data_IF_439070486749
#
_entry.id   IF_439070486749
#
_cell.length_a   1.000
_cell.length_b   1.000
_cell.length_c   1.000
_cell.angle_alpha   90.00
_cell.angle_beta   90.00
_cell.angle_gamma   90.00
#
_symmetry.space_group_name_H-M   'P 1'
#
loop_
_entity.id
_entity.type
_entity.pdbx_description
1 polymer ?
#
# COMPACT_ATOMS: atom_id res chain seq x y z
N UNK A 1 -13.13 -10.95 11.82
CA UNK A 1 -12.14 -10.29 12.51
C UNK A 1 -12.96 -8.70 12.80
N UNK A 2 -13.71 -8.49 11.84
CA UNK A 2 -14.74 -7.08 12.10
C UNK A 2 -15.15 -6.81 13.57
N UNK A 3 -15.36 -8.03 14.33
CA UNK A 3 -16.40 -8.01 15.46
C UNK A 3 -15.44 -7.39 16.83
N UNK A 4 -14.30 -7.33 16.75
CA UNK A 4 -13.37 -6.48 17.63
C UNK A 4 -13.58 -4.79 17.78
N UNK A 5 -13.54 -4.00 16.54
CA UNK A 5 -13.48 -3.01 16.69
C UNK A 5 -15.00 -2.24 16.99
N UNK A 6 -15.89 -3.13 16.38
CA UNK A 6 -17.33 -2.47 16.70
C UNK A 6 -17.50 -1.90 18.28
N UNK A 7 -17.25 -3.03 19.31
CA UNK A 7 -17.72 -2.60 20.69
C UNK A 7 -16.63 -1.68 21.13
N UNK A 8 -15.03 -0.94 20.72
CA UNK A 8 -14.72 -0.12 21.14
C UNK A 8 -15.12 0.40 20.57
N UNK A 9 -15.42 0.88 19.60
CA UNK A 9 -15.89 1.93 18.79
C UNK A 9 -17.08 2.54 19.39
N UNK A 10 -18.24 1.51 19.69
CA UNK A 10 -19.39 1.94 20.45
C UNK A 10 -19.12 2.95 22.03
N UNK A 11 -17.89 2.09 22.62
CA UNK A 11 -17.63 2.91 23.87
C UNK A 11 -17.33 4.27 23.72
N UNK A 12 -16.71 4.53 22.74
CA UNK A 12 -15.80 5.73 22.64
C UNK A 12 -16.70 6.91 22.22
N UNK A 13 -17.64 6.48 21.36
CA UNK A 13 -18.72 7.16 21.06
C UNK A 13 -19.24 7.65 22.19
N UNK A 14 -19.51 6.28 22.85
CA UNK A 14 -20.75 6.93 24.11
C UNK A 14 -20.08 7.70 24.90
N UNK A 15 -18.87 7.23 25.42
CA UNK A 15 -17.99 7.93 26.39
C UNK A 15 -17.74 9.48 25.81
N UNK A 16 -17.39 10.25 24.61
CA UNK A 16 -17.51 11.02 23.81
C UNK A 16 -18.33 12.03 23.84
N UNK A 17 -19.98 11.86 23.35
CA UNK A 17 -20.60 11.97 23.04
C UNK A 17 -21.84 12.40 24.56
N UNK A 18 -21.49 11.54 25.40
CA UNK A 18 -22.53 11.56 26.75
C UNK A 18 -23.07 10.56 26.40
N UNK A 19 -23.51 9.64 25.63
CA UNK A 19 -24.71 8.88 25.38
C UNK A 19 -24.92 7.56 25.93
N UNK A 20 -25.76 7.09 25.87
CA UNK A 20 -25.89 5.33 26.13
C UNK A 20 -25.21 4.67 24.94
N UNK A 21 -24.42 3.52 25.42
CA UNK A 21 -24.18 2.99 24.40
C UNK A 21 -25.33 2.07 23.48
N UNK A 22 -26.30 1.72 24.73
CA UNK A 22 -27.67 1.42 23.74
C UNK A 22 -28.15 2.02 22.87
N UNK A 23 -28.11 3.59 23.05
CA UNK A 23 -28.68 4.36 22.10
C UNK A 23 -28.21 4.49 20.79
N UNK A 24 -26.69 3.89 20.78
CA UNK A 24 -26.05 3.59 19.22
C UNK A 24 -26.57 2.69 18.46
N UNK A 25 -27.78 2.87 17.81
CA UNK A 25 -27.98 1.71 16.86
C UNK A 25 -27.17 2.41 15.10
N UNK A 26 -27.03 1.66 14.70
CA UNK A 26 -26.62 1.92 13.00
C UNK A 26 -27.15 2.87 12.20
N UNK A 27 -28.72 2.82 12.72
CA UNK A 27 -29.31 4.02 12.08
C UNK A 27 -29.17 5.60 12.64
N UNK A 28 -28.99 5.53 14.14
CA UNK A 28 -28.83 6.79 14.70
C UNK A 28 -27.68 8.11 13.87
N UNK A 29 -28.44 9.06 13.62
CA UNK A 29 -28.03 9.96 13.25
C UNK A 29 -26.99 11.00 14.31
N UNK A 30 -25.67 11.28 13.95
CA UNK A 30 -24.74 11.86 14.76
C UNK A 30 -25.21 13.14 14.76
N UNK A 31 -25.86 14.01 13.72
CA UNK A 31 -26.12 15.10 14.06
C UNK A 31 -27.38 15.89 14.38
N UNK A 32 -28.72 14.77 13.54
CA UNK A 32 -30.00 15.02 14.27
C UNK A 32 -30.39 13.92 15.34
N UNK A 33 -29.93 13.07 16.09
CA UNK A 33 -30.72 12.23 16.87
C UNK A 33 -28.95 12.59 18.27
N UNK A 34 -28.13 12.36 17.94
CA UNK A 34 -27.49 13.42 19.12
C UNK A 34 -26.41 14.41 19.73
N UNK A 35 -26.93 15.48 18.33
CA UNK A 35 -26.81 16.45 18.29
C UNK A 35 -25.38 16.74 18.36
N UNK A 36 -24.58 16.23 17.58
CA UNK A 36 -23.05 15.96 17.62
C UNK A 36 -23.03 17.60 16.37
N UNK A 37 -21.85 18.19 16.34
CA UNK A 37 -21.63 19.16 15.60
C UNK A 37 -20.65 19.07 14.68
N UNK A 38 -20.27 19.97 14.04
CA UNK A 38 -18.79 19.14 13.29
C UNK A 38 -17.59 19.55 14.23
N UNK A 39 -17.45 20.38 14.94
CA UNK A 39 -16.41 19.89 15.93
C UNK A 39 -16.58 18.75 16.54
N UNK A 40 -17.54 18.13 17.34
CA UNK A 40 -17.33 17.40 18.13
C UNK A 40 -17.13 16.04 16.95
N UNK A 41 -17.94 15.62 15.46
CA UNK A 41 -17.18 15.13 14.38
C UNK A 41 -15.69 14.83 14.06
N UNK A 42 -14.99 15.85 14.23
CA UNK A 42 -13.96 16.20 13.73
C UNK A 42 -12.84 15.56 15.09
N UNK A 43 -13.53 15.91 16.71
CA UNK A 43 -12.53 15.55 17.74
C UNK A 43 -13.02 14.07 18.22
N UNK A 44 -14.18 13.60 17.02
CA UNK A 44 -14.17 12.10 17.36
C UNK A 44 -13.69 10.90 16.19
N UNK A 45 -13.01 11.94 15.46
CA UNK A 45 -12.43 11.39 14.37
C UNK A 45 -10.82 11.59 15.00
N UNK A 46 -9.84 12.38 15.71
CA UNK A 46 -8.98 12.41 16.48
C UNK A 46 -8.81 11.42 17.08
N UNK A 47 -10.04 11.27 18.33
CA UNK A 47 -10.17 10.43 18.99
C UNK A 47 -10.25 8.79 18.45
N UNK A 48 -11.01 8.59 17.37
CA UNK A 48 -10.30 6.87 16.43
C UNK A 48 -9.39 7.18 16.18
N UNK A 49 -8.61 7.85 15.23
CA UNK A 49 -7.20 8.09 15.14
C UNK A 49 -6.25 7.36 16.24
N UNK A 50 -6.01 8.04 17.25
CA UNK A 50 -5.31 7.71 18.41
C UNK A 50 -5.53 6.19 19.16
N UNK A 51 -6.70 5.82 19.56
CA UNK A 51 -7.64 4.38 19.49
C UNK A 51 -7.44 3.22 18.93
N UNK A 52 -7.16 3.25 17.25
CA UNK A 52 -7.64 2.59 16.18
C UNK A 52 -6.15 2.40 15.78
N UNK A 53 -5.83 3.80 15.64
CA UNK A 53 -3.93 4.19 15.04
C UNK A 53 -4.28 4.00 13.31
N UNK A 54 -5.31 4.41 12.86
CA UNK A 54 -5.75 4.70 11.71
C UNK A 54 -5.81 6.30 11.39
N UNK A 55 -5.80 6.77 10.23
CA UNK A 55 -5.78 8.22 9.70
C UNK A 55 -6.85 8.44 9.24
N UNK A 56 -7.46 9.55 9.66
CA UNK A 56 -9.09 9.75 8.76
C UNK A 56 -9.53 10.84 8.23
N UNK A 57 -9.23 10.69 6.82
CA UNK A 57 -9.16 11.75 5.99
C UNK A 57 -10.44 12.80 6.08
N UNK A 58 -10.33 14.07 6.05
CA UNK A 58 -11.55 15.12 6.54
C UNK A 58 -12.45 14.70 5.49
N UNK A 59 -12.51 14.49 4.29
CA UNK A 59 -13.79 13.78 3.25
C UNK A 59 -14.36 12.74 3.51
N UNK A 60 -13.79 11.97 4.56
CA UNK A 60 -14.69 10.81 4.90
C UNK A 60 -15.49 11.28 6.34
N UNK A 61 -14.76 11.93 7.06
CA UNK A 61 -15.60 12.54 7.95
C UNK A 61 -17.13 13.27 7.48
N UNK A 62 -16.98 13.88 6.10
CA UNK A 62 -18.24 14.55 5.76
C UNK A 62 -18.84 13.99 5.12
N UNK A 63 -18.48 12.61 4.79
CA UNK A 63 -19.63 11.26 4.57
C UNK A 63 -20.14 10.63 5.57
N UNK A 64 -19.77 11.10 6.74
CA UNK A 64 -20.63 10.53 7.88
C UNK A 64 -21.90 11.06 8.33
N UNK A 65 -22.87 10.23 8.07
CA UNK A 65 -24.09 10.97 8.95
C UNK A 65 -24.55 9.94 9.87
N UNK A 66 -24.64 8.93 10.05
CA UNK A 66 -24.97 8.09 11.32
C UNK A 66 -24.15 6.98 12.10
N UNK A 67 -24.13 6.28 13.15
CA UNK A 67 -23.25 5.65 13.63
C UNK A 67 -22.70 4.82 12.59
N UNK A 68 -23.70 4.06 12.18
CA UNK A 68 -23.00 2.90 11.05
C UNK A 68 -22.46 3.34 10.10
N UNK A 69 -22.32 4.50 9.42
CA UNK A 69 -21.58 5.01 8.97
C UNK A 69 -20.09 5.08 9.36
N UNK A 70 -20.17 5.98 10.89
CA UNK A 70 -18.46 5.84 10.72
C UNK A 70 -18.21 4.31 11.49
N UNK A 71 -18.71 3.37 11.77
CA UNK A 71 -18.46 2.12 12.23
C UNK A 71 -18.07 1.67 10.90
N UNK A 72 -18.28 1.89 9.56
CA UNK A 72 -18.09 1.09 8.91
C UNK A 72 -16.58 1.95 7.78
N UNK A 73 -17.04 3.41 8.04
CA UNK A 73 -15.59 4.27 7.96
C UNK A 73 -14.61 3.85 8.70
N UNK A 74 -14.62 3.58 9.91
CA UNK A 74 -13.73 3.38 11.16
C UNK A 74 -12.97 1.71 10.63
N UNK A 75 -13.64 0.91 10.35
CA UNK A 75 -13.68 -0.43 9.95
C UNK A 75 -12.96 -0.96 8.46
N UNK A 76 -13.00 0.15 7.41
CA UNK A 76 -12.48 -0.37 6.37
C UNK A 76 -11.09 0.70 5.93
N UNK A 77 -10.72 1.62 6.80
CA UNK A 77 -9.38 2.74 7.37
C UNK A 77 -8.83 1.65 8.43
N UNK A 78 -8.95 0.88 9.14
CA UNK A 78 -8.63 -0.16 10.11
C UNK A 78 -8.05 -1.53 9.03
N UNK A 79 -8.58 -2.16 8.25
CA UNK A 79 -8.12 -3.12 7.41
C UNK A 79 -7.26 -2.54 6.40
N UNK A 80 -7.76 -1.10 5.70
CA UNK A 80 -6.57 -0.90 5.46
C UNK A 80 -5.01 -0.84 5.35
N UNK A 81 -5.14 0.14 6.49
CA UNK A 81 -3.78 -0.15 7.55
C UNK A 81 -2.88 -1.20 7.65
N UNK A 82 -3.81 -2.37 8.19
CA UNK A 82 -3.50 -3.80 8.17
C UNK A 82 -2.91 -4.63 7.21
N UNK A 83 -4.09 -4.01 5.96
CA UNK A 83 -3.02 -5.21 4.56
C UNK A 83 -1.67 -3.93 4.24
N UNK A 84 -1.57 -2.51 4.38
CA UNK A 84 -0.46 -1.98 4.27
C UNK A 84 0.60 -2.21 5.19
N UNK A 85 0.72 -2.83 6.58
CA UNK A 85 1.51 -3.03 7.65
C UNK A 85 2.15 -4.77 7.11
N UNK A 86 0.83 -5.59 6.67
CA UNK A 86 1.46 -7.10 6.31
C UNK A 86 2.03 -6.82 4.85
N UNK A 87 2.03 -5.70 4.21
CA UNK A 87 2.54 -5.79 2.79
C UNK A 87 3.63 -5.50 3.13
N UNK A 88 4.03 -4.24 3.64
CA UNK A 88 5.39 -3.65 4.28
C UNK A 88 6.13 -4.97 4.99
N UNK A 89 5.73 -5.78 5.75
CA UNK A 89 6.04 -6.70 6.53
C UNK A 89 6.66 -8.40 5.37
N UNK A 90 6.00 -8.47 4.55
CA UNK A 90 6.00 -9.08 2.98
C UNK A 90 7.36 -8.56 2.21
N UNK A 91 7.25 -7.08 2.25
CA UNK A 91 8.21 -6.69 1.32
C UNK A 91 9.80 -7.40 1.37
N UNK A 92 10.88 -7.96 0.30
CA UNK A 92 11.58 -7.86 0.12
C UNK A 92 12.52 -6.25 0.12
N UNK A 93 13.70 -7.39 1.43
CA UNK A 93 14.92 -6.45 1.49
C UNK A 93 15.89 -5.62 0.87
N UNK A 94 15.44 -6.89 -0.02
CA UNK A 94 16.29 -6.47 -1.45
C UNK A 94 15.82 -6.74 -2.74
N UNK A 95 16.03 -5.68 -3.50
CA UNK A 95 15.60 -5.65 -5.05
C UNK A 95 16.90 -6.12 -6.20
N UNK A 96 16.54 -6.52 -7.65
CA UNK A 96 17.72 -6.09 -8.43
C UNK A 96 16.48 -5.43 -9.68
N UNK A 97 17.02 -4.51 -9.99
CA UNK A 97 16.59 -3.64 -11.27
C UNK A 97 17.09 -4.19 -12.51
N UNK A 98 16.61 -3.88 -13.67
CA UNK A 98 17.20 -3.87 -14.79
C UNK A 98 16.59 -3.00 -15.83
N UNK A 99 16.73 -1.94 -16.07
CA UNK A 99 16.12 -1.45 -17.06
C UNK A 99 16.66 -1.42 -18.90
N UNK A 100 15.64 -1.73 -19.61
CA UNK A 100 16.33 -2.42 -21.29
C UNK A 100 15.43 -1.50 -22.01
N UNK A 101 15.67 -0.65 -22.96
CA UNK A 101 15.46 0.41 -23.71
C UNK A 101 15.05 -0.27 -25.18
N UNK A 102 14.15 0.09 -25.44
CA UNK A 102 13.72 -0.61 -27.24
C UNK A 102 14.66 -0.61 -27.82
N UNK A 103 15.31 0.29 -27.83
CA UNK A 103 16.23 0.68 -29.32
C UNK A 103 17.78 0.41 -29.10
N UNK A 104 17.93 -0.42 -27.92
CA UNK A 104 19.07 -0.85 -27.89
C UNK A 104 19.35 -2.17 -28.44
N UNK A 105 19.69 -2.81 -29.24
CA UNK A 105 19.63 -4.23 -30.28
C UNK A 105 20.43 -4.80 -29.39
N UNK A 106 21.60 -4.36 -28.73
CA UNK A 106 22.52 -4.88 -27.54
C UNK A 106 22.69 -5.78 -26.49
N UNK A 107 21.14 -5.56 -25.82
CA UNK A 107 20.52 -5.80 -24.48
C UNK A 107 21.05 -5.35 -23.35
N UNK A 108 22.16 -4.36 -23.51
CA UNK A 108 22.38 -3.27 -22.70
C UNK A 108 21.39 -2.55 -21.46
N UNK A 109 21.36 -3.03 -20.52
CA UNK A 109 20.15 -2.48 -19.63
C UNK A 109 20.85 -1.42 -18.55
N UNK A 110 20.42 -1.07 -18.02
CA UNK A 110 20.97 -0.26 -16.78
C UNK A 110 20.46 -1.10 -14.97
N UNK A 111 21.13 -1.55 -14.72
CA UNK A 111 21.01 -2.72 -13.31
C UNK A 111 21.22 -1.48 -11.95
N UNK A 112 20.54 -1.99 -10.80
CA UNK A 112 20.80 -1.60 -9.97
C UNK A 112 20.19 -2.87 -8.83
N UNK A 113 21.05 -2.70 -7.87
CA UNK A 113 20.41 -3.53 -6.89
C UNK A 113 20.38 -3.08 -5.31
N UNK A 114 19.79 -3.03 -4.32
CA UNK A 114 19.82 -2.26 -2.95
C UNK A 114 18.45 -2.76 -2.42
N UNK A 115 18.32 -2.14 -1.45
CA UNK A 115 16.95 -1.93 -0.87
C UNK A 115 15.88 -1.03 -1.42
N UNK A 116 14.76 -1.70 -1.43
CA UNK A 116 13.62 -0.83 -2.09
C UNK A 116 12.99 -0.44 -1.15
N UNK A 117 13.48 1.22 -1.44
CA UNK A 117 12.61 2.15 -0.54
C UNK A 117 12.30 3.34 -1.57
N UNK A 118 11.53 4.25 -0.89
CA UNK A 118 10.70 5.04 -1.66
C UNK A 118 11.49 6.05 -2.86
N UNK A 119 12.83 6.16 -1.96
CA UNK A 119 13.82 6.70 -2.53
C UNK A 119 14.35 6.19 -3.85
N UNK A 120 14.70 4.70 -3.53
CA UNK A 120 15.24 3.41 -4.64
C UNK A 120 14.11 3.32 -5.92
N UNK A 121 12.81 3.38 -5.54
CA UNK A 121 12.10 3.10 -6.26
C UNK A 121 11.74 3.96 -7.20
N UNK A 122 11.79 5.29 -6.93
CA UNK A 122 11.88 6.35 -7.60
C UNK A 122 12.87 6.66 -8.61
N UNK A 123 14.13 6.61 -7.85
CA UNK A 123 15.00 6.61 -9.49
C UNK A 123 15.23 5.60 -10.51
N UNK A 124 15.08 4.32 -10.36
CA UNK A 124 14.38 3.05 -10.99
C UNK A 124 13.07 3.35 -12.04
N UNK A 125 12.49 4.12 -11.33
CA UNK A 125 10.95 4.69 -12.64
C UNK A 125 11.52 6.02 -13.39
N UNK A 126 12.04 6.94 -12.78
CA UNK A 126 12.61 7.51 -13.68
C UNK A 126 13.90 7.54 -14.67
N UNK A 127 14.76 6.03 -14.42
CA UNK A 127 15.72 5.12 -15.65
C UNK A 127 14.99 4.68 -16.51
N UNK A 128 13.22 4.21 -15.99
CA UNK A 128 12.78 3.48 -17.13
C UNK A 128 12.09 4.50 -17.93
N UNK A 129 11.11 5.23 -17.13
CA UNK A 129 10.87 6.41 -18.18
C UNK A 129 11.52 7.17 -18.79
N UNK A 130 13.35 7.09 -18.59
CA UNK A 130 14.12 7.76 -19.07
C UNK A 130 14.71 6.91 -20.77
N UNK A 131 14.30 5.43 -20.65
CA UNK A 131 14.87 4.55 -21.74
C UNK A 131 13.86 4.96 -22.57
N UNK A 132 12.35 5.25 -22.43
CA UNK A 132 11.20 5.56 -23.31
C UNK A 132 9.75 5.01 -23.34
N UNK A 133 8.92 5.13 -24.68
CA UNK A 133 8.15 4.20 -24.17
C UNK A 133 8.26 3.19 -25.32
N UNK A 134 7.75 1.76 -24.52
CA UNK A 134 8.35 0.31 -24.79
C UNK A 134 9.56 0.76 -23.97
N UNK A 135 10.21 0.66 -23.73
CA UNK A 135 11.09 0.35 -22.60
C UNK A 135 10.54 -0.99 -21.33
N UNK A 136 11.73 -1.91 -21.13
CA UNK A 136 11.17 -2.89 -20.44
C UNK A 136 12.15 -2.61 -19.02
N UNK A 137 10.75 -2.60 -17.92
CA UNK A 137 11.43 -2.82 -16.20
C UNK A 137 11.60 -4.30 -15.97
N UNK A 138 12.68 -5.21 -16.00
CA UNK A 138 12.74 -5.84 -15.16
C UNK A 138 12.92 -6.22 -13.23
N UNK A 139 12.30 -6.26 -12.52
CA UNK A 139 12.97 -6.52 -11.13
C UNK A 139 12.55 -7.81 -10.69
N UNK A 140 13.42 -8.26 -9.58
CA UNK A 140 14.26 -9.26 -9.32
C UNK A 140 14.05 -9.84 -8.06
N UNK A 141 13.41 -10.10 -7.40
CA UNK A 141 13.44 -10.14 -5.84
C UNK A 141 14.02 -11.68 -5.14
N UNK A 142 14.01 -11.91 -4.07
CA UNK A 142 14.92 -12.89 -3.01
C UNK A 142 14.02 -13.96 -3.88
N UNK A 143 14.86 -15.44 -3.87
CA UNK A 143 13.47 -16.75 -4.04
C UNK A 143 12.52 -16.69 -2.70
N UNK A 144 13.59 -16.33 -2.06
CA UNK A 144 11.93 -16.56 -0.49
C UNK A 144 11.18 -15.28 -0.02
N UNK A 145 11.20 -14.93 -1.07
CA UNK A 145 10.21 -13.48 -1.04
C UNK A 145 8.53 -14.40 -1.55
N UNK A 146 7.65 -14.24 -0.49
CA UNK A 146 6.69 -14.65 -0.58
C UNK A 146 5.56 -13.92 -1.90
N UNK A 147 3.89 -14.50 -2.27
CA UNK A 147 3.77 -14.19 -3.37
C UNK A 147 3.19 -12.38 -2.81
N UNK A 148 2.51 -12.19 -1.98
CA UNK A 148 2.38 -11.31 -1.12
C UNK A 148 3.45 -9.74 -1.15
N UNK A 149 4.66 -10.21 -1.56
CA UNK A 149 5.69 -9.78 -1.39
C UNK A 149 6.11 -8.97 -2.84
N UNK A 150 6.05 -10.10 -3.73
CA UNK A 150 6.18 -9.87 -5.15
C UNK A 150 4.95 -9.05 -6.11
N UNK A 151 3.73 -8.96 -5.69
CA UNK A 151 2.61 -8.36 -5.71
C UNK A 151 2.51 -6.94 -5.25
N UNK A 152 3.36 -6.94 -3.91
CA UNK A 152 3.61 -5.39 -3.53
C UNK A 152 4.31 -5.40 -4.09
N UNK A 153 5.82 -5.56 -4.73
CA UNK A 153 6.85 -4.68 -5.19
C UNK A 153 6.31 -4.89 -6.77
N UNK A 154 5.07 -5.42 -7.22
CA UNK A 154 4.38 -5.30 -8.95
C UNK A 154 3.66 -3.38 -8.69
N UNK A 155 3.21 -3.56 -7.27
CA UNK A 155 2.01 -2.09 -7.51
C UNK A 155 2.94 -0.88 -7.58
N UNK A 156 4.34 -0.77 -6.75
CA UNK A 156 4.82 0.11 -6.64
C UNK A 156 5.35 0.49 -7.92
N UNK A 157 5.45 -0.39 -9.20
CA UNK A 157 5.82 0.20 -10.58
C UNK A 157 4.49 -0.14 -11.50
N UNK A 158 3.22 -0.77 -10.56
CA UNK A 158 2.31 -0.53 -11.59
C UNK A 158 1.95 0.82 -12.90
N UNK A 159 1.80 1.65 -12.02
CA UNK A 159 1.78 2.98 -12.79
C UNK A 159 2.59 3.36 -14.01
N UNK A 160 3.98 2.92 -13.70
CA UNK A 160 4.49 2.95 -15.25
C UNK A 160 3.93 2.39 -16.41
N UNK A 161 3.10 1.21 -16.26
CA UNK A 161 2.10 0.55 -17.66
C UNK A 161 1.71 1.52 -18.24
N UNK A 162 0.64 2.86 -17.57
CA UNK A 162 0.01 3.83 -17.92
C UNK A 162 1.48 4.65 -19.08
N UNK A 163 2.10 4.77 -18.63
CA UNK A 163 3.45 5.73 -19.31
C UNK A 163 3.97 5.09 -20.81
N UNK A 164 3.29 3.70 -20.77
CA UNK A 164 4.15 2.66 -21.66
C UNK A 164 5.82 2.11 -21.58
N UNK A 165 5.58 1.74 -20.20
CA UNK A 165 7.10 1.23 -19.73
C UNK A 165 6.49 -0.66 -19.28
N UNK A 166 6.87 -1.52 -20.12
CA UNK A 166 6.48 -2.86 -19.48
C UNK A 166 7.01 -3.31 -18.22
N UNK A 167 6.73 -3.86 -17.48
CA UNK A 167 6.87 -3.61 -15.84
C UNK A 167 6.86 -5.31 -15.88
N UNK A 168 8.16 -6.05 -15.19
CA UNK A 168 7.95 -7.44 -15.18
C UNK A 168 8.51 -7.41 -13.65
N UNK A 169 7.85 -8.02 -12.78
CA UNK A 169 8.83 -8.90 -11.59
C UNK A 169 8.96 -10.25 -11.52
N UNK A 170 9.78 -11.00 -11.30
CA UNK A 170 10.34 -12.56 -10.73
C UNK A 170 10.84 -12.22 -9.89
N UNK A 171 11.32 -13.88 -9.18
CA UNK A 171 12.26 -14.20 -8.05
C UNK A 171 13.21 -14.71 -8.55
N UNK A 172 14.44 -14.66 -7.89
CA UNK A 172 15.59 -14.85 -8.63
C UNK A 172 15.75 -16.44 -9.17
N UNK A 173 15.07 -17.52 -8.85
CA UNK A 173 15.50 -19.20 -9.26
C UNK A 173 14.64 -18.83 -11.11
N UNK A 174 13.85 -17.70 -11.91
CA UNK A 174 13.07 -17.69 -12.48
C UNK A 174 14.04 -17.13 -13.65
N UNK A 175 14.97 -16.79 -13.74
CA UNK A 175 16.32 -16.18 -14.39
C UNK A 175 16.78 -17.44 -15.29
N UNK A 176 16.96 -17.76 -16.61
CA UNK A 176 17.68 -18.20 -17.62
C UNK A 176 19.26 -17.54 -17.27
N UNK A 177 19.74 -18.19 -17.06
CA UNK A 177 20.86 -18.44 -16.67
C UNK A 177 21.70 -17.53 -17.78
N UNK A 178 22.86 -16.27 -17.33
CA UNK A 178 22.91 -15.30 -18.25
C UNK A 178 24.11 -15.97 -18.85
N UNK A 179 24.02 -16.02 -20.52
CA UNK A 179 24.58 -16.59 -21.42
C UNK A 179 26.30 -15.59 -21.20
N UNK A 180 27.08 -15.80 -20.61
CA UNK A 180 28.23 -15.18 -20.59
C UNK A 180 29.60 -15.09 -19.31
N UNK A 181 29.37 -16.51 -18.38
CA UNK A 181 30.29 -17.08 -17.99
C UNK A 181 30.33 -18.31 -18.20
N UNK A 182 32.07 -17.93 -18.93
CA UNK A 182 32.57 -19.19 -19.23
C UNK A 182 33.61 -19.29 -18.08
N UNK A 183 33.76 -20.25 -17.95
CA UNK A 183 35.38 -20.17 -17.19
C UNK A 183 36.56 -20.54 -17.64
N UNK A 184 37.58 -19.57 -17.18
CA UNK A 184 38.59 -19.62 -18.00
C UNK A 184 39.28 -21.05 -18.14
N UNK A 185 39.49 -21.69 -19.24
CA UNK A 185 39.79 -22.87 -19.91
C UNK A 185 41.43 -23.05 -18.77
N UNK A 186 41.79 -24.02 -17.88
CA UNK A 186 43.07 -24.15 -17.40
C UNK A 186 43.55 -24.73 -18.46
N UNK A 187 44.82 -23.68 -18.64
CA UNK A 187 46.29 -24.38 -18.97
C UNK A 187 46.92 -25.10 -18.26
#
# INVERSE_FOLDING_TARGET
MSEFAEPRIRRLVADYLGVSADDLTPEVSLTDDLAADSLDLMELALVLEGELGIEVPERAIDEVRTYGDLVATAAALTRGRQARETSLASAPSTIRSRVVATMLDNGAGLERAGALTPYTAEEIAEDALRAGRGARLEVTVPAATTDAGVDWVRDQFAWLAERGVQVSVGRDHDRPPSAGQQPPAAA
#
